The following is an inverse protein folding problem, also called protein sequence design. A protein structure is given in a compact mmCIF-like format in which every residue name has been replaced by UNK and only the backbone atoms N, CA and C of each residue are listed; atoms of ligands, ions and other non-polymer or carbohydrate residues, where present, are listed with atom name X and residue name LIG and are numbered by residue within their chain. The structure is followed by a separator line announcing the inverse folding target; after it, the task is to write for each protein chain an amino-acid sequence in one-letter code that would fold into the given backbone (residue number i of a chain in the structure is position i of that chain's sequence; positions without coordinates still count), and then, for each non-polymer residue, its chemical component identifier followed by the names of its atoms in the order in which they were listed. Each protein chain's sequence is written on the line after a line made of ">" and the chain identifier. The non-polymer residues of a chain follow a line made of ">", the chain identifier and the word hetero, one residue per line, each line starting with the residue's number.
data_IF_749741726017
#
_entry.id   IF_749741726017
#
_cell.length_a   1.000
_cell.length_b   1.000
_cell.length_c   1.000
_cell.angle_alpha   90.00
_cell.angle_beta   90.00
_cell.angle_gamma   90.00
#
_symmetry.space_group_name_H-M   'P 1'
#
loop_
_entity.id
_entity.type
_entity.pdbx_description
1 polymer ?
#
# COMPACT_ATOMS: atom_id res chain seq x y z
N UNK A 1 36.14 3.34 -72.70
CA UNK A 1 35.22 4.26 -71.68
C UNK A 1 35.93 5.39 -71.69
N UNK A 2 35.28 6.89 -71.44
CA UNK A 2 35.78 8.08 -71.74
C UNK A 2 36.10 8.22 -70.02
N UNK A 3 36.98 9.61 -69.78
CA UNK A 3 37.57 10.13 -69.25
C UNK A 3 36.02 10.74 -68.20
N UNK A 4 34.81 10.90 -68.80
CA UNK A 4 33.89 11.48 -68.67
C UNK A 4 32.91 10.46 -67.83
N UNK A 5 32.98 9.43 -68.16
CA UNK A 5 32.06 8.03 -67.83
C UNK A 5 33.26 7.59 -66.62
N UNK A 6 34.47 7.42 -66.44
CA UNK A 6 34.88 7.47 -65.27
C UNK A 6 34.67 8.26 -63.92
N UNK A 7 34.33 9.45 -64.14
CA UNK A 7 33.98 10.09 -63.43
C UNK A 7 32.72 10.29 -62.58
N UNK A 8 31.62 10.12 -63.55
CA UNK A 8 30.18 9.61 -63.48
C UNK A 8 30.42 7.99 -62.36
N UNK A 9 31.43 7.76 -62.74
CA UNK A 9 30.94 6.45 -62.07
C UNK A 9 31.41 6.46 -60.40
N UNK A 10 32.44 7.11 -60.72
CA UNK A 10 32.94 7.51 -58.75
C UNK A 10 32.20 8.49 -58.35
N UNK A 11 31.60 9.12 -58.92
CA UNK A 11 30.63 9.93 -58.27
C UNK A 11 29.58 8.94 -57.71
N UNK A 12 29.12 8.09 -58.22
CA UNK A 12 28.06 7.05 -58.43
C UNK A 12 28.52 6.40 -56.78
N UNK A 13 30.06 5.51 -56.93
CA UNK A 13 30.05 5.13 -55.77
C UNK A 13 30.26 5.62 -54.52
N UNK A 14 30.68 6.71 -54.74
CA UNK A 14 30.80 7.57 -53.08
C UNK A 14 29.76 8.36 -52.75
N UNK A 15 28.73 8.14 -53.38
CA UNK A 15 27.33 8.46 -53.27
C UNK A 15 26.82 7.19 -52.42
N UNK A 16 26.96 5.99 -53.05
CA UNK A 16 26.38 4.85 -52.23
C UNK A 16 27.58 4.60 -51.14
N UNK A 17 28.49 4.65 -50.98
CA UNK A 17 29.76 4.74 -49.56
C UNK A 17 28.96 5.50 -48.53
N UNK A 18 28.82 7.00 -48.91
CA UNK A 18 27.63 7.96 -47.76
C UNK A 18 26.64 7.53 -47.41
N UNK A 19 26.11 7.09 -48.45
CA UNK A 19 24.74 6.29 -47.85
C UNK A 19 24.32 4.79 -47.27
N UNK A 20 25.87 3.86 -47.28
CA UNK A 20 25.77 2.90 -46.17
C UNK A 20 26.31 3.32 -44.89
N UNK A 21 27.45 4.64 -45.04
CA UNK A 21 28.12 5.11 -43.60
C UNK A 21 26.84 5.55 -43.03
N UNK A 22 25.98 6.61 -43.55
CA UNK A 22 25.01 7.02 -42.74
C UNK A 22 24.06 6.12 -42.15
N UNK A 23 23.50 4.75 -43.18
CA UNK A 23 22.96 3.71 -41.98
C UNK A 23 23.72 2.89 -41.13
N UNK A 24 24.64 2.82 -41.70
CA UNK A 24 25.54 2.24 -40.09
C UNK A 24 25.74 3.20 -38.91
N UNK A 25 25.30 4.83 -39.56
CA UNK A 25 25.30 5.32 -37.90
C UNK A 25 24.05 5.42 -37.39
N UNK A 26 22.98 5.17 -38.08
CA UNK A 26 21.56 4.91 -37.30
C UNK A 26 21.57 3.92 -36.95
N UNK A 27 22.07 2.64 -37.13
CA UNK A 27 21.48 1.58 -36.67
C UNK A 27 22.59 1.34 -35.66
N UNK A 28 23.81 2.32 -35.45
CA UNK A 28 24.57 2.11 -33.93
C UNK A 28 23.41 3.36 -32.83
N UNK A 29 23.31 4.27 -33.30
CA UNK A 29 21.95 4.65 -32.62
C UNK A 29 21.24 4.21 -31.87
N UNK A 30 20.34 3.28 -32.93
CA UNK A 30 19.16 2.19 -32.31
C UNK A 30 19.89 1.68 -31.31
N UNK A 31 21.14 0.64 -31.56
CA UNK A 31 21.30 0.18 -30.51
C UNK A 31 21.41 0.31 -29.36
N UNK A 32 21.99 1.98 -29.07
CA UNK A 32 22.19 2.39 -27.91
C UNK A 32 20.81 2.65 -27.13
N UNK A 33 19.86 3.25 -28.22
CA UNK A 33 18.26 3.77 -27.79
C UNK A 33 17.87 2.21 -26.88
N UNK A 34 18.20 0.82 -27.35
CA UNK A 34 17.81 -0.05 -26.84
C UNK A 34 18.09 -0.82 -25.38
N UNK A 35 19.57 0.10 -25.36
CA UNK A 35 20.41 -0.12 -24.02
C UNK A 35 19.81 0.97 -23.42
N UNK A 36 19.28 1.84 -23.41
CA UNK A 36 19.09 3.09 -22.44
C UNK A 36 17.56 2.49 -21.96
N UNK A 37 16.68 2.33 -23.05
CA UNK A 37 15.27 1.32 -22.84
C UNK A 37 15.37 0.18 -21.47
N UNK A 38 16.31 -0.47 -22.14
CA UNK A 38 16.52 -1.75 -21.22
C UNK A 38 17.05 -1.18 -19.64
N UNK A 39 17.97 -0.36 -19.59
CA UNK A 39 18.13 0.33 -17.98
C UNK A 39 16.97 1.29 -17.61
N UNK A 40 16.71 2.09 -17.97
CA UNK A 40 15.01 2.44 -17.80
C UNK A 40 14.73 1.60 -17.13
N UNK A 41 14.17 0.67 -17.43
CA UNK A 41 12.98 -0.21 -17.11
C UNK A 41 13.70 -1.08 -16.05
N UNK A 42 14.85 -1.13 -15.65
CA UNK A 42 15.88 -2.22 -14.49
C UNK A 42 15.90 -0.81 -13.58
N UNK A 43 15.84 0.09 -14.13
CA UNK A 43 15.61 1.73 -12.43
C UNK A 43 14.45 1.78 -11.86
N UNK A 44 13.25 1.24 -12.96
CA UNK A 44 11.94 1.91 -12.25
C UNK A 44 12.05 0.32 -11.57
N UNK A 45 12.23 -0.68 -11.82
CA UNK A 45 12.09 -2.19 -10.99
C UNK A 45 12.91 -1.78 -9.80
N UNK A 46 14.05 -1.44 -9.95
CA UNK A 46 14.62 -1.02 -8.42
C UNK A 46 13.22 0.45 -7.74
N UNK A 47 13.27 0.88 -8.31
CA UNK A 47 12.25 1.88 -7.54
C UNK A 47 11.29 1.40 -6.93
N UNK A 48 10.48 0.44 -7.56
CA UNK A 48 9.04 -0.12 -7.05
C UNK A 48 9.35 -1.35 -6.07
N UNK A 49 10.84 -2.04 -6.21
CA UNK A 49 11.23 -3.25 -4.90
C UNK A 49 11.67 -2.06 -4.20
N UNK A 50 12.39 -0.97 -4.04
CA UNK A 50 12.65 -0.34 -2.64
C UNK A 50 11.70 0.75 -2.34
N UNK A 51 10.47 1.01 -2.55
CA UNK A 51 9.65 1.31 -2.19
C UNK A 51 8.53 0.23 -1.48
N UNK A 52 8.59 -0.97 -1.86
CA UNK A 52 8.12 -1.95 -1.11
C UNK A 52 8.76 -2.48 0.10
N UNK A 53 9.98 -2.54 -0.12
CA UNK A 53 11.31 -2.94 1.01
C UNK A 53 10.93 -1.74 2.44
N UNK A 54 10.55 -0.43 2.29
CA UNK A 54 10.43 0.29 3.51
C UNK A 54 8.65 -0.19 3.81
N UNK A 55 8.85 -0.28 5.16
CA UNK A 55 7.79 -0.68 5.64
C UNK A 55 6.89 0.32 6.23
N UNK A 56 5.34 0.89 5.74
CA UNK A 56 4.96 2.20 5.45
C UNK A 56 5.10 2.12 7.00
N UNK A 57 4.34 0.97 8.19
CA UNK A 57 3.93 1.55 9.15
C UNK A 57 5.00 0.30 10.44
N UNK A 58 5.78 1.00 11.26
CA UNK A 58 6.67 0.17 12.10
C UNK A 58 5.73 -0.56 12.96
N UNK A 59 6.36 -1.68 13.41
CA UNK A 59 5.96 -2.95 14.08
C UNK A 59 5.14 -2.50 15.46
N UNK A 60 6.30 -1.59 15.82
CA UNK A 60 6.11 -1.01 17.11
C UNK A 60 4.43 -0.02 17.17
N UNK A 61 4.19 0.52 16.36
CA UNK A 61 2.64 1.20 16.51
C UNK A 61 1.58 -0.06 16.64
N UNK A 62 1.26 -0.86 15.93
CA UNK A 62 0.36 -1.59 15.80
C UNK A 62 0.46 -2.64 17.25
N UNK A 63 1.82 -2.87 17.89
CA UNK A 63 2.28 -3.55 19.11
C UNK A 63 1.02 -2.57 20.56
N UNK A 64 1.42 -1.43 20.16
CA UNK A 64 1.11 -0.60 20.75
C UNK A 64 -0.18 -0.25 21.29
N UNK A 65 -0.80 -0.29 19.79
CA UNK A 65 -2.11 -0.26 20.08
C UNK A 65 -3.26 -1.49 20.18
N UNK A 66 -2.42 -2.76 19.86
CA UNK A 66 -3.25 -3.67 20.24
C UNK A 66 -3.26 -4.23 21.99
N UNK A 67 -2.09 -3.69 22.68
CA UNK A 67 -2.28 -3.68 23.80
C UNK A 67 -2.08 -5.40 24.61
N UNK A 68 -2.30 -6.26 23.72
CA UNK A 68 -2.02 -7.72 23.59
C UNK A 68 -0.50 -8.25 23.71
N UNK A 69 0.49 -8.09 24.93
CA UNK A 69 2.07 -8.24 24.59
C UNK A 69 2.54 -10.10 24.53
N UNK A 70 1.83 -10.38 23.70
CA UNK A 70 2.23 -12.04 23.70
C UNK A 70 2.30 -12.50 22.47
N UNK A 71 3.49 -13.35 22.36
CA UNK A 71 4.28 -13.80 21.43
C UNK A 71 4.85 -12.92 19.99
N UNK A 72 5.38 -12.00 20.77
CA UNK A 72 5.66 -11.30 20.15
C UNK A 72 7.02 -11.07 18.80
N UNK A 73 7.69 -12.38 18.74
CA UNK A 73 8.38 -13.01 17.56
C UNK A 73 7.30 -13.49 16.39
N UNK A 74 6.17 -14.37 16.42
CA UNK A 74 5.46 -14.81 15.79
C UNK A 74 4.84 -13.77 15.33
N UNK A 75 4.08 -12.54 16.35
CA UNK A 75 3.48 -11.01 15.53
C UNK A 75 4.16 -10.13 14.59
N UNK A 76 5.72 -10.40 14.64
CA UNK A 76 6.31 -9.47 13.74
C UNK A 76 6.66 -9.89 12.71
N UNK A 77 6.84 -11.72 12.46
CA UNK A 77 6.90 -12.31 11.16
C UNK A 77 5.61 -12.90 10.36
N UNK A 78 4.39 -12.70 11.55
CA UNK A 78 3.06 -11.85 10.43
C UNK A 78 2.69 -10.30 10.02
N UNK A 79 3.39 -9.70 10.88
CA UNK A 79 3.28 -7.64 10.63
C UNK A 79 4.43 -7.88 8.89
N UNK A 80 5.63 -9.11 8.60
CA UNK A 80 6.15 -8.71 7.59
C UNK A 80 5.80 -9.36 6.30
N UNK A 81 4.85 -10.47 7.01
CA UNK A 81 3.59 -10.86 5.78
C UNK A 81 2.63 -9.83 5.17
N UNK A 82 2.49 -8.87 5.48
CA UNK A 82 0.96 -7.76 5.09
C UNK A 82 1.77 -6.95 4.03
N UNK A 83 0.55 -6.45 3.32
CA UNK A 83 0.93 -5.57 2.73
C UNK A 83 0.73 -4.22 3.48
N UNK A 84 1.36 -3.12 2.84
CA UNK A 84 1.26 -1.92 3.29
C UNK A 84 -0.18 -0.88 3.45
N UNK A 85 -1.24 -1.87 2.28
CA UNK A 85 -2.59 -1.58 2.18
C UNK A 85 -3.38 -2.24 3.80
N UNK A 86 -2.51 -3.50 4.14
CA UNK A 86 -3.07 -4.26 4.78
C UNK A 86 -2.63 -3.55 6.53
N UNK A 87 -1.21 -2.99 6.60
CA UNK A 87 -0.85 -2.54 7.68
C UNK A 87 -1.28 -1.10 7.93
N UNK A 88 -2.26 -0.76 6.71
CA UNK A 88 -2.51 0.71 7.04
C UNK A 88 -4.17 0.36 7.55
N UNK A 89 -5.07 -0.88 7.28
CA UNK A 89 -6.34 -1.35 7.59
C UNK A 89 -5.99 -1.76 9.17
N UNK A 90 -5.14 -2.77 9.27
CA UNK A 90 -4.75 -2.95 10.78
C UNK A 90 -4.50 -2.19 11.30
N UNK A 91 -4.05 -0.75 11.57
CA UNK A 91 -3.53 0.09 12.55
C UNK A 91 -4.93 0.56 12.84
N UNK A 92 -5.80 1.38 11.56
CA UNK A 92 -7.30 1.60 11.52
C UNK A 92 -8.23 0.95 12.65
N UNK A 93 -8.05 -0.77 12.38
CA UNK A 93 -9.19 -1.42 13.15
C UNK A 93 -9.04 -2.15 14.11
N UNK A 94 -7.58 -2.14 14.69
CA UNK A 94 -6.80 -2.61 16.00
C UNK A 94 -7.47 -1.67 17.40
N UNK A 95 -7.69 -0.21 17.20
CA UNK A 95 -8.45 0.39 18.35
C UNK A 95 -9.64 0.13 18.43
N UNK A 96 -10.56 -0.42 17.77
CA UNK A 96 -11.78 -0.40 17.86
C UNK A 96 -11.96 -1.73 18.02
N UNK A 97 -11.13 -2.72 17.78
CA UNK A 97 -11.11 -4.03 18.15
C UNK A 97 -11.23 -4.02 19.61
N UNK A 98 -9.83 -3.55 20.07
CA UNK A 98 -9.49 -3.01 21.76
C UNK A 98 -10.32 -2.96 22.61
N UNK A 99 -11.25 -2.11 21.67
CA UNK A 99 -12.94 -1.34 22.27
C UNK A 99 -13.74 -2.38 22.69
N UNK A 100 -14.36 -3.02 21.59
CA UNK A 100 -14.93 -3.71 21.51
C UNK A 100 -14.95 -5.30 22.42
N UNK A 101 -13.69 -5.94 22.20
CA UNK A 101 -13.12 -6.35 23.44
C UNK A 101 -12.47 -6.38 24.38
N UNK A 102 -13.05 -5.46 25.40
CA UNK A 102 -12.75 -5.02 26.83
C UNK A 102 -11.71 -5.86 27.58
N UNK A 103 -12.04 -7.05 27.30
CA UNK A 103 -11.26 -8.14 28.27
C UNK A 103 -10.32 -8.80 27.69
N UNK A 104 -9.40 -8.04 27.87
CA UNK A 104 -8.02 -8.74 27.27
C UNK A 104 -7.95 -10.15 27.19
N UNK A 105 -8.26 -10.76 28.11
CA UNK A 105 -8.20 -12.72 28.00
C UNK A 105 -9.00 -13.37 26.40
N UNK A 106 -9.56 -12.78 26.59
CA UNK A 106 -10.89 -13.18 25.59
C UNK A 106 -10.63 -12.45 24.10
N UNK A 107 -9.36 -11.49 24.08
CA UNK A 107 -8.83 -10.93 22.41
C UNK A 107 -7.75 -12.17 22.26
N UNK A 108 -8.07 -12.20 20.83
CA UNK A 108 -7.11 -12.68 20.14
C UNK A 108 -5.35 -12.38 20.49
N UNK A 109 -4.62 -13.29 20.26
CA UNK A 109 -3.13 -12.51 20.21
C UNK A 109 -2.75 -11.83 18.48
N UNK A 110 -2.24 -11.15 19.28
CA UNK A 110 -1.64 -10.16 17.63
C UNK A 110 -1.66 -11.24 16.37
N UNK A 111 -0.62 -11.90 16.87
CA UNK A 111 -0.29 -13.02 16.08
C UNK A 111 -1.42 -13.55 14.98
N UNK A 112 -2.51 -14.29 15.64
CA UNK A 112 -3.49 -14.38 15.15
C UNK A 112 -4.85 -14.02 14.63
N UNK A 113 -4.70 -12.29 15.25
CA UNK A 113 -5.43 -11.61 14.36
C UNK A 113 -5.18 -11.01 12.87
N UNK A 114 -3.66 -10.42 12.88
CA UNK A 114 -3.05 -10.71 11.52
C UNK A 114 -2.84 -11.86 11.23
N UNK A 115 -3.23 -12.63 11.38
CA UNK A 115 -2.67 -14.34 10.64
C UNK A 115 -4.10 -14.45 9.49
N UNK A 116 -5.66 -13.76 10.57
CA UNK A 116 -6.67 -14.51 10.27
C UNK A 116 -7.33 -13.32 9.47
N UNK A 117 -6.23 -12.31 8.88
CA UNK A 117 -6.25 -10.78 8.39
C UNK A 117 -8.04 -10.16 9.33
N UNK A 118 -8.13 -10.44 10.57
CA UNK A 118 -9.30 -10.23 11.25
C UNK A 118 -9.30 -8.66 11.10
N UNK A 119 -8.51 -7.58 10.92
CA UNK A 119 -9.03 -6.58 10.38
C UNK A 119 -10.20 -6.43 9.23
N UNK A 120 -10.29 -7.20 8.12
CA UNK A 120 -11.31 -7.00 7.48
C UNK A 120 -12.31 -7.50 8.08
N UNK A 121 -12.66 -8.08 8.69
CA UNK A 121 -13.90 -8.22 9.87
C UNK A 121 -14.94 -7.63 10.34
N UNK A 122 -16.13 -7.84 10.43
CA UNK A 122 -17.03 -6.65 11.33
C UNK A 122 -16.72 -6.66 12.50
N UNK A 123 -16.91 -5.60 13.57
CA UNK A 123 -16.88 -5.21 15.30
C UNK A 123 -18.33 -5.83 15.37
N UNK A 124 -17.99 -6.98 16.20
CA UNK A 124 -19.57 -7.17 16.79
C UNK A 124 -19.31 -6.05 18.04
N UNK A 125 -19.89 -4.87 18.09
CA UNK A 125 -19.67 -4.00 19.82
C UNK A 125 -20.85 -4.78 20.40
N UNK A 126 -21.41 -5.30 21.72
CA UNK A 126 -21.68 -5.46 22.99
C UNK A 126 -22.30 -4.16 22.87
N UNK A 127 -23.24 -3.64 22.45
CA UNK A 127 -23.90 -2.47 22.58
C UNK A 127 -25.06 -3.13 23.37
N UNK A 128 -25.23 -2.92 24.70
CA UNK A 128 -26.48 -2.89 25.22
C UNK A 128 -26.37 -1.95 25.87
N UNK A 129 -27.22 -1.55 24.66
CA UNK A 129 -27.79 0.34 24.62
C UNK A 129 -28.53 0.51 26.18
N UNK A 130 -27.69 1.51 26.83
CA UNK A 130 -28.32 1.51 28.03
C UNK A 130 -29.04 3.28 27.22
N UNK A 131 -29.79 2.48 26.98
CA UNK A 131 -30.96 3.85 26.90
C UNK A 131 -31.32 4.36 28.45
N UNK A 132 -31.04 5.31 28.52
CA UNK A 132 -31.17 5.98 29.91
C UNK A 132 -32.74 5.78 29.44
N UNK A 133 -33.31 5.63 30.37
CA UNK A 133 -35.29 5.71 30.51
C UNK A 133 -35.41 6.95 30.50
N UNK A 134 -35.59 7.69 29.59
CA UNK A 134 -36.26 9.09 29.52
C UNK A 134 -37.21 9.42 30.86
N UNK A 135 -36.68 10.34 31.21
CA UNK A 135 -37.40 10.68 32.47
C UNK A 135 -39.35 10.84 32.50
N UNK A 136 -39.66 9.81 33.52
CA UNK A 136 -41.13 9.81 33.07
C UNK A 136 -41.56 11.04 34.18
N UNK A 137 -41.82 12.11 33.44
CA UNK A 137 -42.37 13.01 34.12
C UNK A 137 -43.58 12.94 35.16
N UNK A 138 -42.98 13.00 36.32
CA UNK A 138 -44.08 12.89 38.12
C UNK A 138 -45.39 13.43 37.23
N UNK A 139 -46.38 13.19 36.51
CA UNK A 139 -47.59 12.73 36.38
C UNK A 139 -48.16 12.31 38.54
N UNK A 140 -47.93 12.60 39.41
CA UNK A 140 -48.34 12.46 40.55
C UNK A 140 -48.15 13.62 41.57
N UNK A 141 -48.47 14.67 41.20
CA UNK A 141 -48.59 15.93 42.11
C UNK A 141 -49.77 16.48 41.66
N UNK A 142 -51.21 16.14 41.25
CA UNK A 142 -52.65 16.97 41.66
C UNK A 142 -53.14 16.15 42.46
N UNK A 143 -53.15 16.35 44.12
CA UNK A 143 -53.82 16.58 44.83
C UNK A 143 -53.73 17.59 46.27
N UNK A 144 -53.84 18.82 46.36
CA UNK A 144 -54.07 19.61 47.45
C UNK A 144 -53.00 19.96 48.03
N UNK A 145 -53.30 21.32 47.76
CA UNK A 145 -53.22 22.80 48.94
C UNK A 145 -54.11 23.50 48.03
N UNK A 146 -55.41 23.45 49.16
CA UNK A 146 -55.84 25.05 48.81
C UNK A 146 -55.73 26.50 49.25
N UNK A 147 -56.19 27.58 48.61
CA UNK A 147 -56.84 28.49 49.22
C UNK A 147 -57.19 29.16 47.80
N UNK A 148 -58.24 29.84 48.04
CA UNK A 148 -58.90 30.71 48.61
C UNK A 148 -60.32 30.38 48.78
#
# INVERSE_FOLDING_TARGET
>A
MTNQDVKKIKICIDYQKKRIDYRRSINKLNEIDKHILSLLKNYQKLIDTTKNKILNIPFEEIWNIYDKKVDKQDAILQWGKLTDKERMKSIEHAPLYVQATPDKSKRLHLHRYLRKKSFNNEIITNIQTKLQPQEQINHEKIWLTGNE
#
